data_IF_174808688582
#
_entry.id   IF_174808688582
#
_cell.length_a   1.000
_cell.length_b   1.000
_cell.length_c   1.000
_cell.angle_alpha   90.00
_cell.angle_beta   90.00
_cell.angle_gamma   90.00
#
_symmetry.space_group_name_H-M   'P 1'
#
loop_
_entity.id
_entity.type
_entity.pdbx_description
1 polymer ?
#
# COMPACT_ATOMS: atom_id res chain seq x y z
N UNK A 1 5.37 -17.61 9.36
CA UNK A 1 5.40 -17.33 7.60
C UNK A 1 5.29 -15.69 8.07
N UNK A 2 6.75 -15.18 7.39
CA UNK A 2 6.78 -13.19 7.26
C UNK A 2 5.55 -13.02 5.98
N UNK A 3 5.05 -12.95 6.55
CA UNK A 3 4.14 -11.85 5.35
C UNK A 3 4.89 -10.74 4.92
N UNK A 4 5.07 -10.53 3.01
CA UNK A 4 5.52 -9.87 2.62
C UNK A 4 4.61 -8.20 2.70
N UNK A 5 5.92 -7.29 3.19
CA UNK A 5 4.84 -5.52 3.14
C UNK A 5 3.90 -5.92 1.84
N UNK A 6 4.04 -5.44 0.98
CA UNK A 6 3.02 -5.68 -0.35
C UNK A 6 1.69 -6.66 -0.19
N UNK A 7 1.48 -7.91 0.54
CA UNK A 7 0.79 -8.63 0.62
C UNK A 7 0.09 -8.02 2.62
N UNK A 8 1.34 -7.72 3.33
CA UNK A 8 0.07 -6.75 4.50
C UNK A 8 -0.53 -5.85 3.95
N UNK A 9 0.02 -4.91 2.77
CA UNK A 9 -0.65 -3.46 2.32
C UNK A 9 -1.82 -4.17 1.98
N UNK A 10 -1.60 -5.06 1.28
CA UNK A 10 -3.17 -5.13 -0.06
C UNK A 10 -4.50 -5.79 0.66
N UNK A 11 -3.92 -6.21 2.13
CA UNK A 11 -5.34 -6.78 3.56
C UNK A 11 -5.08 -5.31 4.02
N UNK A 12 -4.43 -4.03 4.12
CA UNK A 12 -4.74 -3.22 4.72
C UNK A 12 -5.80 -2.21 4.02
N UNK A 13 -5.45 -2.19 2.80
CA UNK A 13 -5.81 -1.74 1.92
C UNK A 13 -7.26 -2.03 1.80
N UNK A 14 -7.80 -3.29 1.12
CA UNK A 14 -8.81 -3.96 1.90
C UNK A 14 -10.14 -3.40 2.56
N UNK A 15 -9.23 -2.78 4.05
CA UNK A 15 -9.79 -2.48 4.82
C UNK A 15 -9.67 -0.58 4.64
N UNK A 16 -8.76 -0.55 4.44
CA UNK A 16 -9.11 1.39 4.34
C UNK A 16 -10.17 1.58 2.95
N UNK A 17 -10.29 0.73 1.76
CA UNK A 17 -11.08 0.66 1.11
C UNK A 17 -12.49 0.67 1.82
N UNK A 18 -12.78 0.02 2.51
CA UNK A 18 -14.20 0.16 2.97
C UNK A 18 -14.10 1.44 4.57
N UNK A 19 -13.38 2.17 4.63
CA UNK A 19 -13.31 3.27 5.18
C UNK A 19 -13.60 4.89 4.95
N UNK A 20 -14.35 5.26 4.77
CA UNK A 20 -14.72 6.77 3.69
C UNK A 20 -13.71 7.41 3.82
N UNK A 21 -12.39 7.37 4.82
CA UNK A 21 -11.46 8.42 4.73
C UNK A 21 -10.44 7.82 3.68
N UNK A 22 -9.43 8.20 3.30
CA UNK A 22 -8.23 8.11 2.75
C UNK A 22 -6.99 9.05 2.63
N UNK A 23 -5.96 8.87 3.27
CA UNK A 23 -5.27 9.91 3.15
C UNK A 23 -4.40 9.76 2.04
N UNK A 24 -3.87 11.02 1.12
CA UNK A 24 -3.62 11.07 -0.06
C UNK A 24 -2.63 9.76 -0.38
N UNK A 25 -1.84 9.51 0.76
CA UNK A 25 -0.83 8.26 0.39
C UNK A 25 -1.36 7.23 0.13
N UNK A 26 -2.46 6.72 1.20
CA UNK A 26 -2.70 5.65 0.85
C UNK A 26 -3.88 5.74 -0.68
N UNK A 27 -4.52 6.72 -1.18
CA UNK A 27 -5.31 6.75 -2.46
C UNK A 27 -3.71 6.57 -3.38
N UNK A 28 -2.97 6.84 -3.44
CA UNK A 28 -1.55 6.66 -4.44
C UNK A 28 -1.44 4.94 -3.86
N UNK A 29 -1.20 4.47 -3.03
CA UNK A 29 -1.17 3.11 -2.78
C UNK A 29 -2.23 2.30 -3.66
N UNK A 30 -3.52 2.65 -4.01
CA UNK A 30 -4.79 1.83 -3.80
C UNK A 30 -4.27 2.11 -5.79
N UNK A 31 -3.98 3.10 -6.17
CA UNK A 31 -4.14 3.71 -7.38
C UNK A 31 -2.74 2.64 -8.07
N UNK A 32 -2.05 2.43 -7.31
CA UNK A 32 -0.66 1.05 -7.71
C UNK A 32 -0.94 0.22 -7.95
N UNK A 33 -2.04 -0.08 -6.81
CA UNK A 33 -2.13 -1.38 -6.52
C UNK A 33 -3.78 -2.06 -7.45
N UNK A 34 -4.34 -1.40 -7.93
CA UNK A 34 -5.26 -1.60 -8.81
C UNK A 34 -4.35 -2.25 -10.18
N UNK A 35 -3.98 -1.10 -10.24
CA UNK A 35 -2.79 -1.23 -11.59
C UNK A 35 -1.24 -2.02 -11.49
N UNK A 36 -1.19 -3.14 -10.60
CA UNK A 36 -0.25 -3.72 -10.29
C UNK A 36 0.62 -4.75 -11.55
N UNK A 37 -0.42 -5.23 -11.77
CA UNK A 37 -0.20 -6.13 -13.45
C UNK A 37 0.64 -5.43 -14.24
N UNK A 38 0.12 -4.10 -14.58
CA UNK A 38 0.99 -2.99 -15.48
C UNK A 38 2.07 -2.51 -15.46
N UNK A 39 2.49 -1.94 -13.63
CA UNK A 39 3.28 -1.43 -13.10
C UNK A 39 5.02 -1.57 -14.10
N UNK A 40 5.22 -0.23 -14.28
CA UNK A 40 6.84 -0.56 -14.40
C UNK A 40 7.62 -0.66 -13.37
N UNK A 41 9.09 -1.74 -13.14
CA UNK A 41 9.95 -1.30 -12.19
C UNK A 41 9.77 -0.62 -10.92
N UNK A 42 10.31 0.64 -11.90
CA UNK A 42 10.36 2.28 -10.80
C UNK A 42 9.11 1.91 -10.22
N UNK A 43 7.64 1.75 -10.91
CA UNK A 43 6.05 1.79 -9.67
C UNK A 43 6.14 0.88 -8.61
N UNK A 44 6.73 -0.14 -9.32
CA UNK A 44 6.82 -1.36 -7.78
C UNK A 44 7.50 -0.89 -7.12
N UNK A 45 8.61 -0.29 -7.47
CA UNK A 45 9.65 0.35 -6.41
C UNK A 45 8.88 1.53 -5.25
N UNK A 46 8.57 1.83 -6.05
CA UNK A 46 7.39 3.34 -5.82
C UNK A 46 6.53 2.66 -4.48
N UNK A 47 5.97 1.79 -4.97
CA UNK A 47 4.42 0.85 -4.06
C UNK A 47 5.63 0.44 -2.69
N UNK A 48 6.79 -0.13 -3.05
CA UNK A 48 7.11 -1.19 -1.85
C UNK A 48 7.61 0.07 -0.59
N UNK A 49 8.42 1.14 -1.25
CA UNK A 49 8.15 2.32 -0.14
C UNK A 49 7.12 2.78 0.73
N UNK A 50 6.31 2.70 -0.62
CA UNK A 50 4.84 3.82 0.53
C UNK A 50 4.24 3.17 0.91
N UNK A 51 4.36 1.39 0.76
CA UNK A 51 3.97 0.58 1.43
C UNK A 51 4.55 0.56 2.98
N UNK A 52 5.84 0.26 2.95
CA UNK A 52 6.66 0.51 4.06
C UNK A 52 6.59 1.92 4.63
N UNK A 53 6.25 2.89 4.36
CA UNK A 53 5.96 4.14 5.04
C UNK A 53 4.69 3.95 5.53
N UNK A 54 3.38 3.42 5.06
CA UNK A 54 2.48 3.60 5.65
C UNK A 54 2.35 2.04 6.82
N UNK A 55 3.21 1.06 6.42
CA UNK A 55 3.21 -0.07 7.66
C UNK A 55 4.28 1.05 8.72
N UNK A 56 5.50 1.56 8.72
CA UNK A 56 5.85 2.30 9.81
C UNK A 56 5.31 3.12 10.68
N UNK A 57 4.24 4.54 9.96
CA UNK A 57 3.57 4.96 10.26
C UNK A 57 2.46 4.20 11.17
N UNK A 58 2.24 3.22 11.02
CA UNK A 58 1.10 2.47 11.48
C UNK A 58 1.47 1.75 13.04
N UNK A 59 3.13 1.41 13.34
CA UNK A 59 3.60 0.79 13.91
C UNK A 59 4.21 1.94 14.76
N UNK A 60 4.48 2.79 14.49
CA UNK A 60 4.87 4.53 15.29
C UNK A 60 3.77 5.04 16.00
N UNK A 61 2.45 4.51 15.62
CA UNK A 61 1.45 4.88 16.65
C UNK A 61 1.00 4.07 17.62
#
# INVERSE_FOLDING_TARGET
>A
MRISNVEWLKKRIAFIRKLGEKTARQRQIIDLLDDEASLSETERRLLHVLATAEKNALQER
#
